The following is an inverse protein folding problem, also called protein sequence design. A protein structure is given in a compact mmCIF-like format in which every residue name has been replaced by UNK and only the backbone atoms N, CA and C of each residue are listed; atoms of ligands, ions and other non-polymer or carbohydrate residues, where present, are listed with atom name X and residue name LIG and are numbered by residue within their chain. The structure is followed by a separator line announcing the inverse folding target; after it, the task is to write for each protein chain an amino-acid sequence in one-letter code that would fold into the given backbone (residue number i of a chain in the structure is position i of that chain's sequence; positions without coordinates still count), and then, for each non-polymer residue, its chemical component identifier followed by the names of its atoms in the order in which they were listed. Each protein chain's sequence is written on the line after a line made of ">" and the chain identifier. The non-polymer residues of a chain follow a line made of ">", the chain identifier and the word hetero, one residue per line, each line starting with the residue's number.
data_IF_708675177504
#
_entry.id   IF_708675177504
#
_cell.length_a   1.000
_cell.length_b   1.000
_cell.length_c   1.000
_cell.angle_alpha   90.00
_cell.angle_beta   90.00
_cell.angle_gamma   90.00
#
_symmetry.space_group_name_H-M   'P 1'
#
loop_
_entity.id
_entity.type
_entity.pdbx_description
1 polymer ?
#
# COMPACT_ATOMS: atom_id res chain seq x y z
N UNK A 1 31.47 -3.04 37.93
CA UNK A 1 30.79 -4.57 38.05
C UNK A 1 29.17 -4.49 37.48
N UNK A 2 28.27 -3.49 38.03
CA UNK A 2 26.61 -2.94 36.91
C UNK A 2 26.60 -3.10 35.47
N UNK A 3 27.84 -1.74 35.20
CA UNK A 3 27.95 -1.61 33.79
C UNK A 3 28.29 -3.19 32.77
N UNK A 4 28.99 -3.74 33.21
CA UNK A 4 29.24 -5.24 32.44
C UNK A 4 28.53 -5.98 32.81
N UNK A 5 27.20 -5.56 33.21
CA UNK A 5 25.97 -7.04 33.69
C UNK A 5 24.86 -5.71 32.94
N UNK A 6 24.86 -4.90 32.51
CA UNK A 6 23.95 -4.23 31.42
C UNK A 6 24.19 -4.43 30.06
N UNK A 7 25.79 -4.66 29.79
CA UNK A 7 25.83 -4.65 28.40
C UNK A 7 26.10 -6.18 27.59
N UNK A 8 26.55 -7.03 28.69
CA UNK A 8 25.89 -8.49 28.53
C UNK A 8 24.60 -9.21 28.52
N UNK A 9 23.78 -8.12 29.41
CA UNK A 9 22.26 -8.17 29.10
C UNK A 9 21.75 -7.75 27.89
N UNK A 10 22.05 -6.13 27.43
CA UNK A 10 22.18 -6.19 26.28
C UNK A 10 22.34 -6.66 25.20
N UNK A 11 23.47 -7.26 24.85
CA UNK A 11 23.78 -7.98 24.30
C UNK A 11 23.46 -9.74 24.06
N UNK A 12 22.92 -10.04 25.07
CA UNK A 12 22.37 -11.40 25.01
C UNK A 12 20.88 -11.47 24.72
N UNK A 13 20.24 -10.52 25.00
CA UNK A 13 18.49 -9.48 24.40
C UNK A 13 19.02 -9.27 22.55
N UNK A 14 19.93 -8.97 22.77
CA UNK A 14 20.12 -8.85 21.25
C UNK A 14 20.21 -9.91 20.13
N UNK A 15 20.89 -10.86 20.85
CA UNK A 15 21.30 -12.27 20.17
C UNK A 15 20.17 -12.91 19.89
N UNK A 16 19.45 -12.76 21.06
CA UNK A 16 17.90 -13.95 21.08
C UNK A 16 16.86 -13.24 19.81
N UNK A 17 16.87 -11.96 19.73
CA UNK A 17 16.72 -11.17 18.71
C UNK A 17 16.89 -11.37 17.14
N UNK A 18 18.01 -11.55 17.04
CA UNK A 18 18.61 -12.23 16.00
C UNK A 18 18.06 -13.78 15.30
N UNK A 19 18.06 -14.19 16.01
CA UNK A 19 17.56 -15.82 16.30
C UNK A 19 16.25 -15.96 15.77
N UNK A 20 15.36 -15.20 15.84
CA UNK A 20 13.94 -15.44 15.95
C UNK A 20 13.72 -15.20 14.31
N UNK A 21 14.54 -14.30 13.84
CA UNK A 21 14.32 -14.01 12.07
C UNK A 21 15.01 -14.90 11.30
N UNK A 22 15.75 -15.56 11.35
CA UNK A 22 17.22 -16.72 10.76
C UNK A 22 16.27 -18.32 10.50
N UNK A 23 14.99 -17.97 11.14
CA UNK A 23 14.09 -19.24 10.60
C UNK A 23 12.38 -19.60 10.42
N UNK A 24 12.54 -17.87 9.73
CA UNK A 24 10.75 -17.57 9.16
C UNK A 24 11.21 -18.51 7.82
N UNK A 25 10.48 -19.21 7.74
CA UNK A 25 10.71 -19.83 6.55
C UNK A 25 9.53 -19.21 5.48
N UNK A 26 8.46 -18.90 5.99
CA UNK A 26 7.32 -18.07 4.91
C UNK A 26 7.17 -17.10 5.98
N UNK A 27 7.00 -15.66 5.30
CA UNK A 27 6.13 -14.30 5.58
C UNK A 27 4.84 -13.81 4.87
N UNK A 28 4.16 -14.15 6.11
CA UNK A 28 2.97 -13.04 5.37
C UNK A 28 2.00 -12.23 5.86
N UNK A 29 1.56 -11.74 5.21
CA UNK A 29 1.15 -9.99 6.16
C UNK A 29 -0.12 -9.73 4.97
N UNK A 30 -1.01 -9.19 5.94
CA UNK A 30 -2.10 -8.42 5.69
C UNK A 30 -2.35 -6.99 6.45
N UNK A 31 -3.21 -6.47 5.22
CA UNK A 31 -3.58 -5.17 5.84
C UNK A 31 -4.36 -4.38 5.00
N UNK A 32 -4.74 -2.80 5.50
CA UNK A 32 -5.79 -2.19 5.30
C UNK A 32 -5.47 -0.57 4.90
N UNK A 33 -5.64 0.18 4.08
CA UNK A 33 -5.27 1.37 3.91
C UNK A 33 -6.04 2.07 4.98
N UNK A 34 -5.66 3.26 5.35
CA UNK A 34 -5.92 4.18 6.22
C UNK A 34 -6.40 5.24 5.56
N UNK A 35 -5.68 6.02 4.90
CA UNK A 35 -5.83 7.21 3.86
C UNK A 35 -5.36 7.06 2.42
N UNK A 36 -6.00 7.87 1.67
CA UNK A 36 -5.33 8.07 0.58
C UNK A 36 -5.52 9.46 0.24
N UNK A 37 -4.31 9.65 -0.01
CA UNK A 37 -4.13 11.84 -0.20
C UNK A 37 -3.60 11.45 -1.37
N UNK A 38 -4.49 12.15 -2.26
CA UNK A 38 -4.89 12.46 -3.64
C UNK A 38 -3.85 13.19 -4.06
N UNK A 39 -2.93 13.11 -5.24
CA UNK A 39 -2.28 14.76 -5.75
C UNK A 39 -2.26 14.91 -7.28
N UNK A 40 -3.48 14.00 -7.79
CA UNK A 40 -3.52 14.31 -9.21
C UNK A 40 -4.71 15.59 -9.17
N UNK A 41 -4.61 16.15 -10.35
CA UNK A 41 -6.06 16.98 -10.63
C UNK A 41 -6.54 16.73 -11.57
N UNK A 42 -8.01 17.39 -12.24
CA UNK A 42 -9.16 16.76 -13.15
C UNK A 42 -8.64 17.80 -14.25
N UNK A 43 -9.12 17.72 -15.15
CA UNK A 43 -8.95 17.94 -16.78
C UNK A 43 -8.90 19.63 -16.72
N UNK A 44 -9.83 20.03 -15.91
CA UNK A 44 -9.87 21.55 -15.57
C UNK A 44 -9.00 22.00 -14.52
N UNK A 45 -8.28 21.55 -13.89
CA UNK A 45 -6.99 21.77 -13.18
C UNK A 45 -7.12 22.05 -11.62
N UNK A 46 -8.68 21.40 -11.13
CA UNK A 46 -8.75 21.41 -10.09
C UNK A 46 -8.12 20.09 -9.24
N UNK A 47 -7.72 20.53 -8.21
CA UNK A 47 -7.45 19.09 -6.86
C UNK A 47 -8.30 18.21 -6.60
N UNK A 48 -8.31 16.58 -6.82
CA UNK A 48 -8.64 15.60 -6.90
C UNK A 48 -8.82 15.47 -5.63
N UNK A 49 -9.82 15.54 -4.81
CA UNK A 49 -10.17 15.10 -3.21
C UNK A 49 -10.49 13.57 -2.15
N UNK A 50 -9.67 13.29 -1.69
CA UNK A 50 -10.48 11.41 -1.03
C UNK A 50 -11.33 11.69 -0.28
N UNK A 51 -12.60 10.80 0.06
CA UNK A 51 -13.26 11.03 1.11
C UNK A 51 -13.35 9.76 2.00
N UNK A 52 -11.91 9.29 2.10
CA UNK A 52 -11.85 7.96 2.60
C UNK A 52 -11.41 6.97 1.36
N UNK A 53 -10.99 5.64 2.10
CA UNK A 53 -10.06 4.51 1.66
C UNK A 53 -10.77 3.05 2.09
N UNK A 54 -11.10 2.45 1.66
CA UNK A 54 -11.23 0.79 2.38
C UNK A 54 -11.05 -0.44 1.75
N UNK A 55 -10.45 -1.30 1.92
CA UNK A 55 -9.92 -2.37 0.91
C UNK A 55 -8.93 -3.50 2.01
N UNK A 56 -8.07 -3.69 1.09
CA UNK A 56 -6.83 -4.77 1.65
C UNK A 56 -5.39 -4.69 1.02
N UNK A 57 -4.50 -5.15 1.35
CA UNK A 57 -2.97 -5.30 1.11
C UNK A 57 -3.05 -6.57 1.73
N UNK A 58 -2.59 -7.25 0.45
CA UNK A 58 -1.75 -8.65 0.85
C UNK A 58 -0.46 -9.08 0.42
N UNK A 59 0.16 -9.55 1.45
CA UNK A 59 1.82 -10.30 0.50
C UNK A 59 2.19 -11.77 1.96
N UNK A 60 2.88 -12.06 0.71
CA UNK A 60 3.32 -13.59 0.80
C UNK A 60 4.95 -13.62 0.35
N UNK A 61 5.55 -14.49 1.02
CA UNK A 61 7.29 -14.42 0.80
C UNK A 61 8.15 -15.26 1.51
N UNK A 62 8.95 -15.34 0.78
CA UNK A 62 10.25 -16.21 1.88
C UNK A 62 11.16 -15.16 1.76
N UNK A 63 11.94 -15.30 3.45
CA UNK A 63 12.87 -14.32 3.76
C UNK A 63 14.21 -14.81 2.09
N UNK A 64 14.69 -13.44 2.16
CA UNK A 64 15.91 -13.70 1.09
C UNK A 64 15.47 -13.72 -0.20
N UNK A 65 14.12 -13.97 -0.26
CA UNK A 65 13.51 -14.07 -1.48
C UNK A 65 12.63 -12.61 -2.54
N UNK A 66 12.68 -12.34 -3.20
CA UNK A 66 11.68 -11.54 -3.67
C UNK A 66 10.31 -12.33 -3.64
N UNK A 67 9.16 -11.34 -3.02
CA UNK A 67 7.55 -11.97 -2.21
C UNK A 67 6.75 -11.26 -2.93
N UNK A 68 5.55 -11.58 -3.60
CA UNK A 68 4.59 -11.21 -4.36
C UNK A 68 3.14 -10.71 -3.11
N UNK A 69 2.90 -9.64 -3.41
CA UNK A 69 1.59 -8.97 -3.07
C UNK A 69 0.45 -8.88 -4.15
N UNK A 70 -0.75 -8.17 -3.29
CA UNK A 70 -2.15 -7.93 -4.05
C UNK A 70 -2.42 -6.70 -3.17
N UNK A 71 -2.46 -5.63 -4.11
CA UNK A 71 -3.10 -4.23 -3.46
C UNK A 71 -4.46 -4.37 -4.27
N UNK A 72 -5.98 -4.15 -3.47
CA UNK A 72 -7.02 -3.99 -3.63
C UNK A 72 -7.65 -3.14 -2.82
N UNK A 73 -7.86 -1.57 -3.69
CA UNK A 73 -8.74 -0.69 -2.30
C UNK A 73 -9.52 0.08 -3.34
N UNK A 74 -10.61 0.79 -2.42
CA UNK A 74 -11.54 1.40 -3.41
C UNK A 74 -11.35 3.06 -2.58
N UNK A 75 -11.45 4.27 -3.03
CA UNK A 75 -11.40 5.14 -3.01
C UNK A 75 -12.51 6.21 -3.03
N UNK A 76 -13.30 6.76 -2.55
CA UNK A 76 -13.82 7.69 -2.37
C UNK A 76 -13.28 9.27 -2.71
N UNK A 77 -13.86 9.84 -3.69
CA UNK A 77 -13.61 11.06 -4.33
C UNK A 77 -15.02 12.44 -3.91
N UNK A 78 -13.84 13.02 -3.11
CA UNK A 78 -14.84 14.48 -2.85
C UNK A 78 -15.17 15.25 -3.73
N UNK A 79 -16.31 15.26 -4.44
CA UNK A 79 -17.08 16.25 -5.55
C UNK A 79 -18.36 17.02 -4.54
N UNK A 80 -18.15 18.24 -4.52
CA UNK A 80 -19.42 19.18 -3.49
C UNK A 80 -20.42 19.00 -4.66
N UNK A 81 -20.31 19.04 -5.76
CA UNK A 81 -21.26 19.44 -7.03
C UNK A 81 -22.22 18.03 -7.53
N UNK A 82 -21.09 16.93 -6.82
CA UNK A 82 -21.76 15.55 -7.75
C UNK A 82 -22.95 15.07 -7.02
N UNK A 83 -23.53 14.85 -7.39
CA UNK A 83 -25.43 13.78 -7.12
C UNK A 83 -25.19 12.59 -6.77
N UNK A 84 -23.79 11.84 -7.30
CA UNK A 84 -23.79 10.45 -7.23
C UNK A 84 -22.06 10.28 -6.30
N UNK A 85 -21.94 9.51 -5.89
CA UNK A 85 -20.61 8.68 -4.76
C UNK A 85 -19.68 8.31 -6.16
N UNK A 86 -18.69 9.08 -6.65
CA UNK A 86 -17.89 8.55 -7.26
C UNK A 86 -16.69 7.44 -6.46
N UNK A 87 -16.10 6.60 -6.88
CA UNK A 87 -15.21 5.81 -6.01
C UNK A 87 -14.23 5.45 -7.21
N UNK A 88 -13.11 5.22 -6.87
CA UNK A 88 -12.00 4.95 -7.79
C UNK A 88 -11.92 3.14 -7.03
N UNK A 89 -11.63 2.19 -7.65
CA UNK A 89 -11.19 0.89 -7.69
C UNK A 89 -9.87 0.87 -8.10
N UNK A 90 -8.69 0.36 -7.22
CA UNK A 90 -7.15 0.20 -7.52
C UNK A 90 -7.31 -0.92 -6.93
N UNK A 91 -6.59 -2.38 -8.51
CA UNK A 91 -6.00 -3.15 -7.92
C UNK A 91 -4.30 -3.44 -8.55
N UNK A 92 -3.31 -3.58 -7.84
CA UNK A 92 -2.39 -3.91 -8.19
C UNK A 92 -1.67 -5.14 -7.37
N UNK A 93 -0.57 -5.91 -9.02
CA UNK A 93 0.44 -6.65 -8.18
C UNK A 93 1.48 -6.26 -7.79
N UNK A 94 2.09 -6.70 -6.74
CA UNK A 94 3.13 -6.06 -6.39
C UNK A 94 4.18 -7.37 -6.28
N UNK A 95 6.00 -7.07 -6.23
CA UNK A 95 6.85 -7.63 -5.94
C UNK A 95 7.50 -6.72 -4.94
N UNK A 96 8.04 -7.61 -4.20
CA UNK A 96 8.70 -7.13 -2.90
C UNK A 96 9.99 -7.54 -2.30
N UNK A 97 10.56 -6.56 -1.57
CA UNK A 97 12.11 -7.45 -0.80
C UNK A 97 11.60 -7.29 0.15
N UNK A 98 12.10 -8.33 1.33
CA UNK A 98 11.92 -7.66 2.93
C UNK A 98 13.26 -8.25 3.00
N UNK A 99 13.68 -6.50 3.66
CA UNK A 99 15.55 -6.43 3.99
C UNK A 99 15.15 -6.24 5.56
N UNK A 100 16.10 -7.47 6.03
CA UNK A 100 16.10 -8.04 7.84
C UNK A 100 17.21 -6.80 7.89
N UNK A 101 16.79 -5.94 8.39
CA UNK A 101 16.85 -5.15 9.22
C UNK A 101 17.04 -5.59 10.78
N UNK A 102 18.12 -5.62 11.87
CA UNK A 102 17.76 -5.86 13.12
C UNK A 102 16.68 -4.70 13.66
N UNK A 103 15.93 -5.61 14.46
CA UNK A 103 14.73 -4.75 15.09
C UNK A 103 13.65 -4.36 14.56
N UNK A 104 13.87 -3.67 13.16
CA UNK A 104 12.66 -3.62 12.18
C UNK A 104 12.83 -4.45 11.11
N UNK A 105 11.67 -4.64 10.55
CA UNK A 105 11.63 -5.26 9.08
C UNK A 105 11.31 -4.08 8.09
N UNK A 106 11.89 -3.89 7.59
CA UNK A 106 11.60 -3.02 6.39
C UNK A 106 11.76 -4.37 4.78
N UNK A 107 10.30 -3.48 4.46
CA UNK A 107 9.86 -4.21 2.87
C UNK A 107 9.73 -2.90 2.02
N UNK A 108 10.42 -2.88 1.11
CA UNK A 108 10.34 -2.33 -0.17
C UNK A 108 10.16 -3.44 -1.34
N UNK A 109 8.71 -2.57 -1.99
CA UNK A 109 7.90 -2.89 -3.02
C UNK A 109 7.91 -2.18 -4.58
N UNK A 110 7.64 -2.80 -5.80
CA UNK A 110 7.11 -1.89 -6.60
C UNK A 110 5.77 -2.75 -7.16
N UNK A 111 4.33 -2.17 -7.54
CA UNK A 111 3.50 -2.54 -7.92
C UNK A 111 3.07 -2.15 -9.09
N UNK A 112 2.24 -2.97 -10.08
CA UNK A 112 1.69 -2.63 -11.25
C UNK A 112 0.07 -3.26 -11.34
N UNK A 113 -0.73 -2.47 -11.90
CA UNK A 113 -2.36 -2.81 -11.97
C UNK A 113 -3.10 -1.68 -12.47
N UNK A 114 -4.06 -2.08 -12.36
CA UNK A 114 -5.60 -0.88 -12.82
C UNK A 114 -5.76 -0.09 -12.05
N UNK A 115 -6.46 0.77 -12.28
CA UNK A 115 -7.68 1.71 -11.91
C UNK A 115 -8.54 2.23 -12.54
N UNK A 116 -10.06 1.99 -11.76
CA UNK A 116 -11.22 2.00 -12.68
C UNK A 116 -11.59 3.13 -11.95
N UNK A 117 -12.89 4.06 -12.23
CA UNK A 117 -13.94 4.64 -12.05
C UNK A 117 -14.95 3.62 -11.65
N UNK A 118 -15.53 3.65 -10.52
CA UNK A 118 -16.53 3.31 -10.31
C UNK A 118 -17.85 3.98 -10.41
N UNK A 119 -18.91 4.27 -10.90
CA UNK A 119 -19.93 5.43 -10.90
C UNK A 119 -21.48 4.53 -10.86
N UNK A 120 -22.13 4.59 -10.01
CA UNK A 120 -23.68 3.73 -10.02
C UNK A 120 -24.52 5.15 -10.68
N UNK A 121 -24.84 4.75 -12.03
CA UNK A 121 -25.55 5.30 -12.86
C UNK A 121 -25.50 4.75 -14.12
N UNK A 122 -26.37 5.03 -14.85
CA UNK A 122 -26.56 5.53 -16.54
C UNK A 122 -25.32 5.72 -17.08
N UNK A 123 -24.92 7.00 -16.68
CA UNK A 123 -24.26 8.46 -16.99
C UNK A 123 -22.75 8.17 -17.26
N UNK A 124 -21.96 7.01 -16.65
CA UNK A 124 -20.37 6.97 -16.89
C UNK A 124 -19.85 6.01 -17.03
N UNK A 125 -20.66 5.58 -18.32
CA UNK A 125 -20.03 4.46 -19.46
C UNK A 125 -18.88 5.58 -20.01
N UNK A 126 -18.66 6.65 -20.03
CA UNK A 126 -17.83 7.95 -20.71
C UNK A 126 -15.94 7.76 -19.91
N UNK A 127 -15.98 6.89 -18.87
CA UNK A 127 -14.28 6.79 -18.47
C UNK A 127 -13.69 4.97 -18.75
N UNK A 128 -12.86 4.76 -18.82
CA UNK A 128 -12.11 3.41 -19.05
C UNK A 128 -11.07 3.55 -18.00
N UNK A 129 -11.11 2.01 -17.03
CA UNK A 129 -9.74 2.25 -16.34
C UNK A 129 -8.64 2.61 -17.04
N UNK A 130 -7.69 3.05 -16.03
CA UNK A 130 -5.74 3.08 -16.34
C UNK A 130 -5.08 2.72 -15.96
N UNK A 131 -4.08 2.73 -16.11
CA UNK A 131 -2.80 1.67 -15.80
C UNK A 131 -2.45 1.87 -14.50
N UNK A 132 -2.11 1.61 -13.24
CA UNK A 132 -1.39 2.04 -12.51
C UNK A 132 -0.18 1.48 -12.34
N UNK A 133 0.42 2.17 -11.41
CA UNK A 133 1.96 1.63 -10.61
C UNK A 133 2.05 2.20 -9.31
N UNK A 134 3.13 1.87 -8.60
CA UNK A 134 3.31 1.91 -7.36
C UNK A 134 4.57 1.48 -6.90
N UNK A 135 5.03 2.46 -5.99
CA UNK A 135 6.51 2.03 -5.23
C UNK A 135 5.92 2.39 -3.85
N UNK A 136 6.31 1.45 -2.76
CA UNK A 136 5.74 1.12 -1.96
C UNK A 136 6.87 0.52 -0.74
N UNK A 137 6.74 1.04 0.29
CA UNK A 137 7.43 0.74 1.91
C UNK A 137 6.85 0.36 3.07
N UNK A 138 7.11 -0.37 3.48
CA UNK A 138 6.48 -0.65 5.07
C UNK A 138 7.30 -1.37 6.18
N UNK A 139 7.24 -0.31 7.12
CA UNK A 139 8.15 -1.05 8.52
C UNK A 139 7.20 -2.19 9.43
N UNK A 140 7.97 -2.98 9.95
CA UNK A 140 7.06 -3.80 10.55
C UNK A 140 7.97 -3.91 12.04
N UNK A 141 6.76 -4.00 13.17
CA UNK A 141 7.65 -3.91 14.14
C UNK A 141 7.20 -4.96 14.96
N UNK A 142 8.39 -6.39 15.04
CA UNK A 142 8.01 -7.32 16.14
C UNK A 142 7.35 -6.61 17.07
N UNK A 143 6.07 -6.94 17.76
CA UNK A 143 5.41 -7.27 18.64
C UNK A 143 5.41 -8.46 19.83
N UNK A 144 5.35 -9.42 18.71
CA UNK A 144 5.53 -10.96 19.36
C UNK A 144 6.69 -11.73 18.16
N UNK A 145 7.06 -12.82 18.86
CA UNK A 145 7.98 -13.80 17.85
C UNK A 145 7.63 -13.86 16.69
N UNK A 146 6.51 -14.32 16.26
CA UNK A 146 5.75 -14.18 15.15
C UNK A 146 4.79 -13.42 14.29
N UNK A 147 4.96 -12.43 15.43
CA UNK A 147 4.08 -11.04 14.98
C UNK A 147 4.64 -10.13 15.03
N UNK A 148 4.36 -9.08 13.50
CA UNK A 148 4.78 -7.91 13.40
C UNK A 148 3.22 -6.57 13.51
N UNK A 149 3.55 -5.84 13.21
CA UNK A 149 2.54 -4.35 13.42
C UNK A 149 3.39 -3.87 12.18
N UNK A 150 2.83 -3.96 10.86
CA UNK A 150 3.22 -3.37 9.68
C UNK A 150 2.31 -1.97 9.87
N UNK A 151 3.30 -0.65 9.42
CA UNK A 151 3.01 0.86 8.79
C UNK A 151 3.69 1.13 7.82
N UNK A 152 2.59 1.20 6.56
CA UNK A 152 3.20 0.99 5.10
C UNK A 152 2.58 2.73 4.48
N UNK A 153 3.54 2.86 3.65
CA UNK A 153 3.41 3.78 2.59
C UNK A 153 3.36 3.59 1.28
N UNK A 154 2.48 4.26 0.19
CA UNK A 154 2.22 3.89 -1.27
C UNK A 154 2.57 4.66 -2.00
N UNK A 155 3.26 5.20 -2.56
CA UNK A 155 2.54 6.00 -4.15
C UNK A 155 2.38 5.45 -5.07
N UNK A 156 1.71 6.23 -5.38
CA UNK A 156 0.73 5.34 -6.72
C UNK A 156 0.64 6.70 -7.60
N UNK A 157 1.06 5.78 -9.09
CA UNK A 157 0.95 6.64 -9.97
C UNK A 157 -0.24 6.47 -11.14
N UNK A 158 -1.18 6.82 -11.22
CA UNK A 158 -2.48 6.37 -11.90
C UNK A 158 -3.24 7.53 -13.13
N UNK A 159 -3.49 7.00 -14.33
CA UNK A 159 -4.32 7.72 -14.97
C UNK A 159 -5.05 7.41 -15.56
N UNK A 160 -6.28 8.09 -15.98
CA UNK A 160 -7.59 7.67 -16.62
C UNK A 160 -7.93 8.74 -17.65
N UNK A 161 -7.69 7.56 -18.58
CA UNK A 161 -8.58 8.30 -19.55
C UNK A 161 -9.95 8.20 -19.89
N UNK A 162 -10.28 9.38 -20.42
CA UNK A 162 -11.81 9.85 -21.03
C UNK A 162 -12.37 9.34 -22.43
N UNK A 163 -13.20 8.48 -22.76
CA UNK A 163 -13.16 7.58 -24.05
C UNK A 163 -14.21 8.13 -24.74
N UNK A 164 -15.02 9.16 -24.07
CA UNK A 164 -16.08 9.81 -24.98
C UNK A 164 -16.48 10.89 -24.72
N UNK A 165 -17.52 11.70 -25.48
CA UNK A 165 -17.53 13.19 -24.89
C UNK A 165 -16.25 14.50 -25.86
N UNK A 166 -16.91 15.39 -25.92
CA UNK A 166 -15.79 16.88 -25.99
C UNK A 166 -14.58 16.35 -25.42
N UNK A 167 -13.94 15.78 -24.26
CA UNK A 167 -13.06 15.66 -23.66
C UNK A 167 -12.13 14.26 -23.62
N UNK A 168 -12.86 13.19 -25.02
CA UNK A 168 -11.99 12.61 -25.30
C UNK A 168 -10.27 12.15 -25.60
N UNK A 169 -9.68 11.36 -24.93
CA UNK A 169 -8.02 11.28 -25.15
C UNK A 169 -7.42 12.47 -24.00
N UNK A 170 -8.44 13.24 -22.80
CA UNK A 170 -8.04 13.61 -21.65
C UNK A 170 -8.02 13.16 -20.81
N UNK A 171 -7.08 12.93 -20.01
CA UNK A 171 -6.17 12.45 -18.67
C UNK A 171 -6.18 12.52 -17.42
N UNK A 172 -6.86 12.45 -16.35
CA UNK A 172 -7.05 12.85 -15.50
C UNK A 172 -5.78 11.70 -14.74
N UNK A 173 -5.17 12.92 -13.47
CA UNK A 173 -4.09 12.00 -12.98
C UNK A 173 -4.91 11.75 -11.65
N UNK A 174 -4.83 10.24 -10.97
CA UNK A 174 -5.70 10.07 -10.03
C UNK A 174 -4.91 9.43 -8.88
N UNK A 175 -3.37 9.91 -9.39
CA UNK A 175 -2.68 8.78 -8.49
C UNK A 175 -2.56 9.90 -6.82
N UNK A 176 -1.84 9.28 -6.20
CA UNK A 176 -1.46 9.38 -4.71
C UNK A 176 -1.07 9.13 -3.60
N UNK A 177 -0.81 8.96 -2.40
CA UNK A 177 -0.06 8.65 -1.59
C UNK A 177 -1.33 7.84 -0.36
N UNK A 178 -0.87 6.38 -0.39
CA UNK A 178 -1.94 5.89 0.26
C UNK A 178 -1.05 5.13 1.61
N UNK A 179 -1.66 5.37 2.64
CA UNK A 179 -1.22 4.63 3.70
C UNK A 179 -2.04 3.79 4.56
N UNK A 180 -1.14 2.73 5.20
CA UNK A 180 -2.11 1.57 5.68
C UNK A 180 -1.22 0.96 6.83
N UNK A 181 -1.97 0.17 7.49
CA UNK A 181 -1.74 -0.45 8.71
C UNK A 181 -2.05 -1.95 8.37
N UNK A 182 -0.81 -2.93 8.64
CA UNK A 182 -1.33 -4.27 8.68
C UNK A 182 -0.70 -5.01 9.76
N UNK A 183 -0.90 -5.95 9.52
CA UNK A 183 0.11 -7.53 10.47
C UNK A 183 0.38 -8.44 9.65
N UNK A 184 2.19 -8.68 10.09
CA UNK A 184 2.47 -10.00 9.49
C UNK A 184 3.05 -11.01 10.31
N UNK A 185 2.83 -12.21 9.63
CA UNK A 185 3.16 -13.53 10.57
C UNK A 185 4.44 -13.79 9.59
N UNK A 186 5.53 -14.56 10.94
CA UNK A 186 6.52 -14.89 10.21
C UNK A 186 6.60 -16.90 10.89
N UNK A 187 6.58 -17.49 9.99
CA UNK A 187 6.85 -19.04 10.13
C UNK A 187 8.18 -19.33 10.23
#
# INVERSE_FOLDING_TARGET
>A
MIRKIIISFIAATSLILFSTQAFALLNFSVGVPLSHTMTGNDTAGNEIKSDGVSGYFVQVGVPILPGIGMDSYKTKIKCAACTVELELETSMYNLYYLLPIPIINLTVGVGAGKTKFLCDGSDCSWQDGGTASQWYTSLGFPILPLFDLHLSYRSVSSKIETTTGSDKGKKDDVGGNVMGLGIGFNF
#
